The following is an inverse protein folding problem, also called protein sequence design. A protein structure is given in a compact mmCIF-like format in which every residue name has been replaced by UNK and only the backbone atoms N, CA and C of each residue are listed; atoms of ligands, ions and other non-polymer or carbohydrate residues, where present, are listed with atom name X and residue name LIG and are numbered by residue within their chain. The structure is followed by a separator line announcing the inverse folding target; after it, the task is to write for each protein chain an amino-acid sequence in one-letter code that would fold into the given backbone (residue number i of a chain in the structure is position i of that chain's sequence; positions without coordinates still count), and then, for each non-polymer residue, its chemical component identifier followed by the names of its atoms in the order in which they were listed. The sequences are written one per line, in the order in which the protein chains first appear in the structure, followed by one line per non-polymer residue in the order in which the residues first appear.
data_IF_261018859092
#
_entry.id   IF_261018859092
#
_cell.length_a   1.000
_cell.length_b   1.000
_cell.length_c   1.000
_cell.angle_alpha   90.00
_cell.angle_beta   90.00
_cell.angle_gamma   90.00
#
_symmetry.space_group_name_H-M   'P 1'
#
loop_
_entity.id
_entity.type
_entity.pdbx_description
1 polymer ?
#
# COMPACT_ATOMS: atom_id res chain seq x y z
N UNK A 1 48.01 -44.71 43.60
CA UNK A 1 46.73 -44.97 43.56
C UNK A 1 45.17 -43.63 43.61
N UNK A 2 44.93 -42.81 42.63
CA UNK A 2 43.99 -41.72 42.20
C UNK A 2 43.41 -42.66 41.92
N UNK A 3 41.90 -42.48 42.76
CA UNK A 3 40.27 -42.74 42.29
C UNK A 3 39.75 -41.73 41.21
N UNK A 4 39.64 -41.25 40.13
CA UNK A 4 38.92 -40.23 39.82
C UNK A 4 37.55 -40.57 39.96
N UNK A 5 36.77 -39.90 40.36
CA UNK A 5 35.32 -39.64 40.54
C UNK A 5 34.72 -38.54 39.28
N UNK A 6 34.47 -39.49 38.47
CA UNK A 6 33.50 -38.53 37.66
C UNK A 6 32.07 -38.04 37.84
N UNK A 7 31.83 -36.93 37.89
CA UNK A 7 30.35 -36.71 38.22
C UNK A 7 29.87 -36.43 36.98
N UNK A 8 28.86 -37.00 36.69
CA UNK A 8 27.89 -37.32 35.22
C UNK A 8 26.68 -36.17 35.66
N UNK A 9 26.87 -35.25 34.92
CA UNK A 9 25.71 -34.40 34.97
C UNK A 9 24.54 -34.76 33.56
N UNK A 10 23.48 -34.99 34.06
CA UNK A 10 22.42 -35.22 33.15
C UNK A 10 21.49 -34.30 33.55
N UNK A 11 21.72 -33.81 32.06
CA UNK A 11 20.89 -32.07 31.97
C UNK A 11 19.08 -32.69 31.53
N UNK A 12 18.91 -32.45 32.61
CA UNK A 12 17.37 -32.68 32.15
C UNK A 12 16.76 -31.26 31.36
N UNK A 13 16.64 -31.17 30.01
CA UNK A 13 15.69 -31.22 29.14
C UNK A 13 14.40 -30.77 29.58
N UNK A 14 13.95 -29.56 30.09
CA UNK A 14 12.29 -29.63 30.37
C UNK A 14 12.05 -29.13 29.12
N UNK A 15 11.04 -29.84 28.26
CA UNK A 15 10.64 -29.41 27.09
C UNK A 15 8.93 -28.61 27.52
N UNK A 16 9.36 -27.24 27.42
CA UNK A 16 8.37 -26.32 27.46
C UNK A 16 7.16 -26.37 26.37
N UNK A 17 5.74 -26.57 27.03
CA UNK A 17 5.12 -27.26 26.01
C UNK A 17 4.85 -26.21 24.71
N UNK A 18 4.69 -26.16 23.40
CA UNK A 18 4.26 -25.44 22.55
C UNK A 18 3.09 -24.96 23.18
N UNK A 19 3.20 -23.32 23.54
CA UNK A 19 1.63 -22.81 23.35
C UNK A 19 1.14 -22.62 22.53
N UNK A 20 -0.03 -23.56 22.31
CA UNK A 20 -0.77 -23.40 20.77
C UNK A 20 -1.60 -21.68 21.00
N UNK A 21 -1.10 -21.21 20.17
CA UNK A 21 -1.63 -19.89 19.49
C UNK A 21 -3.33 -20.41 19.26
N UNK A 22 -3.94 -19.59 20.34
CA UNK A 22 -5.86 -19.77 20.37
C UNK A 22 -6.46 -19.61 19.21
N UNK A 23 -7.30 -20.53 18.33
CA UNK A 23 -8.10 -20.26 17.20
C UNK A 23 -8.40 -18.93 16.89
N UNK A 24 -8.06 -18.51 15.65
CA UNK A 24 -8.34 -17.35 14.85
C UNK A 24 -9.85 -16.75 15.74
N UNK A 25 -10.45 -16.08 16.51
CA UNK A 25 -11.88 -15.56 16.64
C UNK A 25 -12.46 -15.14 15.06
N UNK A 26 -13.65 -15.48 14.88
CA UNK A 26 -14.34 -14.52 13.52
C UNK A 26 -15.48 -13.25 14.07
N UNK A 27 -14.66 -12.52 14.88
CA UNK A 27 -15.39 -11.33 15.51
C UNK A 27 -15.37 -10.30 14.07
N UNK A 28 -16.53 -9.77 13.62
CA UNK A 28 -16.69 -8.46 13.50
C UNK A 28 -15.96 -7.82 13.89
N UNK A 29 -15.66 -6.57 12.99
CA UNK A 29 -14.90 -4.92 13.46
C UNK A 29 -15.37 -4.60 14.97
N UNK A 30 -16.66 -4.63 14.96
CA UNK A 30 -17.01 -4.24 16.29
C UNK A 30 -17.25 -5.08 17.59
N UNK A 31 -17.28 -6.09 17.35
CA UNK A 31 -16.75 -6.98 18.31
C UNK A 31 -15.11 -7.31 19.16
N UNK A 32 -14.18 -7.21 17.96
CA UNK A 32 -12.72 -6.88 17.91
C UNK A 32 -12.69 -5.37 18.66
N UNK A 33 -13.07 -4.27 18.16
CA UNK A 33 -12.85 -3.36 18.93
C UNK A 33 -13.16 -3.04 20.30
N UNK A 34 -14.63 -3.89 20.86
CA UNK A 34 -14.99 -4.05 22.40
C UNK A 34 -14.18 -4.82 22.96
N UNK A 35 -13.81 -5.54 22.29
CA UNK A 35 -12.76 -6.61 23.17
C UNK A 35 -11.15 -5.94 23.12
N UNK A 36 -10.65 -5.56 22.36
CA UNK A 36 -9.41 -4.22 22.46
C UNK A 36 -10.15 -3.27 23.64
N UNK A 37 -11.14 -2.64 23.26
CA UNK A 37 -11.08 -1.92 24.51
C UNK A 37 -11.39 -2.15 26.45
N UNK A 38 -11.91 -3.47 25.73
CA UNK A 38 -11.71 -4.27 27.75
C UNK A 38 -10.56 -4.42 27.83
N UNK A 39 -9.85 -5.31 26.81
CA UNK A 39 -8.03 -5.87 27.19
C UNK A 39 -7.67 -4.31 27.96
N UNK A 40 -7.63 -3.19 27.17
CA UNK A 40 -6.99 -2.10 27.29
C UNK A 40 -7.64 -1.44 28.53
N UNK A 41 -8.45 -1.80 29.50
CA UNK A 41 -9.25 -0.72 30.47
C UNK A 41 -9.95 0.55 29.62
N UNK A 42 -10.21 0.43 28.77
CA UNK A 42 -10.99 1.86 27.82
C UNK A 42 -12.40 1.70 28.13
N UNK A 43 -12.68 2.42 29.02
CA UNK A 43 -13.90 3.13 29.38
C UNK A 43 -15.09 3.74 28.84
N UNK A 44 -13.93 4.75 27.32
CA UNK A 44 -14.75 5.23 26.63
C UNK A 44 -13.41 6.06 26.14
N UNK A 45 -13.96 6.09 24.58
CA UNK A 45 -12.82 6.97 23.49
C UNK A 45 -13.32 8.37 23.87
N UNK A 46 -12.13 8.75 24.01
CA UNK A 46 -11.88 10.49 23.75
C UNK A 46 -12.17 10.98 22.65
N UNK A 47 -13.10 11.59 22.67
CA UNK A 47 -13.42 12.79 21.26
C UNK A 47 -12.07 13.51 20.64
N UNK A 48 -11.61 12.96 19.12
CA UNK A 48 -11.39 13.39 18.33
C UNK A 48 -11.16 14.64 18.30
N UNK A 49 -10.24 15.62 17.77
CA UNK A 49 -10.57 17.04 16.86
C UNK A 49 -12.15 16.80 15.67
N UNK A 50 -12.28 17.69 16.10
CA UNK A 50 -12.96 18.12 14.94
C UNK A 50 -13.17 18.47 14.01
N UNK A 51 -13.02 18.22 12.33
CA UNK A 51 -12.65 18.97 11.20
C UNK A 51 -13.41 19.93 10.92
N UNK A 52 -14.65 20.37 11.67
CA UNK A 52 -15.14 21.29 11.47
C UNK A 52 -14.78 22.69 12.13
N UNK A 53 -14.32 23.53 12.05
CA UNK A 53 -13.38 24.57 12.58
C UNK A 53 -14.35 25.84 13.76
N UNK A 54 -15.41 25.71 13.15
CA UNK A 54 -16.65 26.30 14.11
C UNK A 54 -17.23 25.45 15.26
N UNK A 55 -16.24 24.17 15.82
CA UNK A 55 -16.81 23.12 17.23
C UNK A 55 -15.52 23.57 17.69
N UNK A 56 -16.34 23.53 19.27
CA UNK A 56 -15.54 23.91 20.50
C UNK A 56 -14.19 22.73 20.33
N UNK A 57 -13.93 21.95 19.81
CA UNK A 57 -13.31 20.58 19.74
C UNK A 57 -12.37 20.80 18.13
N UNK A 58 -12.11 21.35 17.63
CA UNK A 58 -12.30 21.76 15.99
C UNK A 58 -10.07 21.37 16.53
N UNK A 59 -10.05 20.51 15.12
CA UNK A 59 -8.00 20.83 15.06
C UNK A 59 -7.72 21.98 15.28
N UNK A 60 -6.41 21.80 15.40
CA UNK A 60 -5.60 22.89 15.83
C UNK A 60 -5.15 23.08 14.55
N UNK A 61 -5.00 23.78 13.71
CA UNK A 61 -4.59 24.46 12.13
C UNK A 61 -3.41 25.09 12.83
N UNK A 62 -2.77 25.79 13.46
CA UNK A 62 -1.91 26.78 13.98
C UNK A 62 -0.76 26.12 13.38
N UNK A 63 -0.10 26.13 12.27
CA UNK A 63 1.25 25.92 11.74
C UNK A 63 2.43 26.04 12.76
N UNK A 64 2.51 27.14 13.16
CA UNK A 64 3.55 27.03 13.86
C UNK A 64 3.68 25.90 15.15
N UNK A 65 2.60 25.46 15.51
CA UNK A 65 2.69 24.49 16.79
C UNK A 65 2.27 23.08 16.05
N UNK A 66 2.35 22.96 14.85
CA UNK A 66 2.06 21.66 13.84
C UNK A 66 3.56 20.62 14.04
N UNK A 67 4.45 21.59 14.16
CA UNK A 67 5.89 20.73 13.23
C UNK A 67 7.24 20.52 14.45
N UNK A 68 6.92 19.74 14.99
CA UNK A 68 7.88 19.46 16.21
C UNK A 68 9.65 19.23 15.15
N UNK A 69 9.32 19.11 14.02
CA UNK A 69 10.37 19.04 13.01
C UNK A 69 10.66 19.91 12.07
N UNK A 70 11.21 20.88 12.24
CA UNK A 70 10.85 22.41 11.57
C UNK A 70 12.49 22.17 10.56
N UNK A 71 13.14 21.64 10.73
CA UNK A 71 14.52 21.23 9.95
C UNK A 71 13.94 20.10 9.27
N UNK A 72 13.74 20.03 8.08
CA UNK A 72 14.09 18.87 7.01
C UNK A 72 15.43 18.12 6.94
N UNK A 73 16.19 17.36 6.74
CA UNK A 73 17.43 16.56 6.62
C UNK A 73 17.26 17.35 4.95
N UNK A 74 19.17 17.43 4.95
CA UNK A 74 19.04 18.04 3.86
C UNK A 74 19.45 17.10 2.46
N UNK A 75 18.31 16.99 1.19
CA UNK A 75 18.64 16.26 0.36
C UNK A 75 19.95 15.96 -0.47
N UNK A 76 21.11 17.23 0.19
CA UNK A 76 22.04 16.96 -0.76
C UNK A 76 22.94 16.72 0.60
N UNK A 77 22.79 15.82 1.20
CA UNK A 77 24.04 15.30 2.46
C UNK A 77 23.85 13.92 2.30
N UNK A 78 25.04 13.27 1.92
CA UNK A 78 24.94 11.58 2.68
C UNK A 78 24.65 11.35 3.76
N UNK A 79 24.69 9.81 3.81
CA UNK A 79 24.90 9.67 5.44
C UNK A 79 25.60 9.59 6.10
N UNK A 80 27.04 9.51 5.33
CA UNK A 80 28.04 10.06 5.89
C UNK A 80 28.37 11.36 5.61
N UNK A 81 27.60 12.33 6.08
CA UNK A 81 27.97 13.30 6.09
C UNK A 81 28.43 14.39 4.75
N UNK A 82 29.25 13.66 3.80
CA UNK A 82 29.48 14.17 2.46
C UNK A 82 28.69 14.82 1.96
N UNK A 83 28.85 15.97 1.42
CA UNK A 83 27.95 16.86 0.56
C UNK A 83 27.77 15.97 -1.22
N UNK A 84 26.77 16.28 -1.41
CA UNK A 84 26.28 15.58 -2.68
C UNK A 84 27.24 16.35 -4.24
N UNK A 85 28.09 16.26 -4.67
CA UNK A 85 28.65 17.94 -5.58
C UNK A 85 28.70 17.49 -6.86
N UNK A 86 27.57 16.32 -7.42
CA UNK A 86 27.66 15.96 -8.45
C UNK A 86 25.67 15.17 -8.71
N UNK A 87 25.12 15.39 -10.31
CA UNK A 87 24.53 14.35 -10.68
C UNK A 87 24.51 12.79 -10.38
N UNK A 88 26.21 12.53 -10.60
CA UNK A 88 26.74 11.12 -10.61
C UNK A 88 26.56 10.38 -9.26
N UNK A 89 27.40 11.39 -8.11
CA UNK A 89 26.96 10.77 -6.64
C UNK A 89 25.84 10.51 -6.31
N UNK A 90 24.78 12.05 -6.37
CA UNK A 90 23.09 11.69 -6.36
C UNK A 90 22.51 10.62 -6.60
N UNK A 91 22.85 10.14 -8.53
CA UNK A 91 22.37 8.56 -8.74
C UNK A 91 22.77 7.47 -7.91
N UNK A 92 23.89 7.35 -8.04
CA UNK A 92 24.98 6.09 -7.22
C UNK A 92 24.82 6.06 -5.90
N UNK A 93 24.99 7.31 -4.89
CA UNK A 93 24.77 7.50 -3.42
C UNK A 93 23.51 7.17 -3.14
N UNK A 94 23.34 9.09 -2.94
CA UNK A 94 22.46 9.57 -2.08
C UNK A 94 20.73 8.81 -2.69
N UNK A 95 20.57 8.60 -4.06
CA UNK A 95 19.19 8.61 -3.96
C UNK A 95 19.33 6.52 -3.68
N UNK A 96 19.97 5.67 -3.79
CA UNK A 96 20.10 4.83 -3.35
C UNK A 96 19.40 5.08 -1.16
N UNK A 97 20.29 5.49 -1.07
CA UNK A 97 19.88 5.95 0.78
C UNK A 97 18.95 6.31 0.89
N UNK A 98 18.13 7.10 0.30
CA UNK A 98 17.00 7.71 0.05
C UNK A 98 15.64 6.69 0.03
N UNK A 99 15.99 5.84 -1.33
CA UNK A 99 15.19 4.74 -1.26
C UNK A 99 15.19 3.83 -0.29
N UNK A 100 16.10 3.28 0.18
CA UNK A 100 16.22 2.11 1.35
C UNK A 100 15.77 2.65 2.58
N UNK A 101 15.71 4.37 2.74
CA UNK A 101 14.92 4.63 4.05
C UNK A 101 13.59 4.21 3.43
N UNK A 102 12.87 4.80 2.76
CA UNK A 102 11.30 4.61 2.52
C UNK A 102 11.03 3.26 2.27
N UNK A 103 11.80 2.15 1.38
CA UNK A 103 11.16 0.79 1.31
C UNK A 103 11.97 0.18 3.18
N UNK A 104 12.76 0.10 3.87
CA UNK A 104 12.58 0.21 5.27
C UNK A 104 11.34 0.57 6.07
N UNK A 105 11.28 1.70 5.89
CA UNK A 105 10.39 2.46 7.14
C UNK A 105 9.10 2.58 6.93
N UNK A 106 8.77 2.79 5.77
CA UNK A 106 7.57 3.51 4.77
C UNK A 106 6.44 2.26 4.21
N UNK A 107 7.29 1.81 2.86
CA UNK A 107 6.84 1.04 1.42
C UNK A 107 7.00 -0.52 1.72
N UNK A 108 7.85 -1.02 2.55
CA UNK A 108 8.15 -2.15 2.68
C UNK A 108 9.32 -2.73 1.76
N UNK A 109 9.85 -3.40 1.24
CA UNK A 109 10.68 -3.79 -0.04
C UNK A 109 9.81 -5.17 -0.54
N UNK A 110 10.11 -4.93 -1.63
CA UNK A 110 9.14 -6.17 -2.75
C UNK A 110 10.14 -7.01 -2.70
N UNK A 111 9.40 -8.60 -2.46
CA UNK A 111 9.37 -9.39 -2.07
C UNK A 111 10.52 -10.00 -3.83
N UNK A 112 11.77 -10.92 -3.47
CA UNK A 112 12.46 -10.77 -4.96
C UNK A 112 11.51 -12.72 -5.57
N UNK A 113 10.90 -13.30 -4.26
CA UNK A 113 10.10 -14.05 -5.47
C UNK A 113 8.87 -13.57 -5.83
N UNK A 114 8.57 -11.75 -6.17
CA UNK A 114 6.96 -11.53 -6.56
C UNK A 114 6.47 -12.24 -7.65
N UNK A 115 5.24 -13.26 -7.51
CA UNK A 115 4.94 -13.74 -9.34
C UNK A 115 5.18 -12.22 -10.55
N UNK A 116 5.68 -13.50 -11.27
CA UNK A 116 5.33 -12.63 -12.80
C UNK A 116 4.09 -12.68 -13.41
N UNK A 117 3.95 -11.34 -13.89
CA UNK A 117 2.60 -11.11 -14.16
C UNK A 117 2.57 -11.18 -16.42
N UNK A 118 1.75 -11.91 -16.70
CA UNK A 118 1.61 -11.76 -18.13
C UNK A 118 0.14 -10.80 -18.55
N UNK A 119 0.64 -9.85 -19.40
CA UNK A 119 -0.16 -9.27 -19.86
C UNK A 119 -1.31 -9.38 -21.21
N UNK A 120 -2.34 -8.98 -21.00
CA UNK A 120 -2.73 -9.52 -22.40
C UNK A 120 -3.95 -8.06 -22.45
N UNK A 121 -3.85 -8.04 -23.83
CA UNK A 121 -4.97 -6.85 -24.41
C UNK A 121 -6.63 -7.76 -24.53
N UNK A 122 -7.38 -7.47 -23.92
CA UNK A 122 -8.64 -8.02 -24.14
C UNK A 122 -9.69 -7.08 -24.79
N UNK A 123 -9.71 -6.14 -24.88
CA UNK A 123 -10.14 -4.95 -25.90
C UNK A 123 -9.44 -3.65 -26.02
N UNK A 124 -9.83 -2.96 -27.67
CA UNK A 124 -9.18 -2.21 -27.75
C UNK A 124 -10.71 -1.20 -28.75
N UNK A 125 -10.50 -0.04 -28.23
CA UNK A 125 -11.56 1.08 -28.65
C UNK A 125 -11.07 1.82 -29.12
N UNK A 126 -11.46 3.06 -30.32
CA UNK A 126 -11.02 4.13 -30.81
C UNK A 126 -12.36 5.00 -30.44
N UNK A 127 -12.22 6.18 -29.61
CA UNK A 127 -13.32 7.00 -29.10
C UNK A 127 -12.27 8.26 -29.16
N UNK A 128 -12.82 9.33 -28.04
CA UNK A 128 -12.30 10.52 -27.52
C UNK A 128 -12.64 10.56 -26.40
N UNK A 129 -11.65 11.65 -25.55
CA UNK A 129 -11.62 12.06 -24.00
C UNK A 129 -11.50 13.62 -24.73
N UNK A 130 -12.52 14.48 -24.34
CA UNK A 130 -13.00 15.29 -24.81
C UNK A 130 -12.91 15.90 -26.08
N UNK A 131 -11.91 16.44 -26.68
CA UNK A 131 -12.08 16.77 -27.99
C UNK A 131 -10.74 15.85 -28.72
N UNK A 132 -10.40 14.99 -27.72
CA UNK A 132 -8.93 14.96 -28.33
C UNK A 132 -9.39 13.25 -28.82
N UNK A 133 -8.50 12.52 -30.24
CA UNK A 133 -9.17 11.15 -30.12
C UNK A 133 -7.70 10.10 -29.46
N UNK A 134 -8.88 8.94 -28.96
CA UNK A 134 -7.89 8.69 -28.31
C UNK A 134 -7.86 6.99 -28.53
N UNK A 135 -6.75 5.75 -28.45
CA UNK A 135 -6.99 4.32 -28.21
C UNK A 135 -7.00 4.11 -26.54
N UNK A 136 -8.33 3.56 -26.30
CA UNK A 136 -8.39 2.77 -25.35
C UNK A 136 -8.09 1.28 -25.08
N UNK A 137 -7.44 0.85 -24.22
CA UNK A 137 -7.20 -0.26 -24.16
C UNK A 137 -7.53 -1.06 -22.96
N UNK A 138 -8.38 -2.12 -22.68
CA UNK A 138 -8.63 -2.84 -21.59
C UNK A 138 -7.50 -3.82 -21.98
N UNK A 139 -6.77 -4.14 -20.62
CA UNK A 139 -5.91 -4.97 -20.16
C UNK A 139 -5.56 -5.61 -18.97
N UNK A 140 -5.81 -6.85 -19.24
CA UNK A 140 -5.34 -8.11 -17.97
C UNK A 140 -3.71 -8.62 -18.20
N UNK A 141 -3.52 -8.39 -16.56
CA UNK A 141 -2.21 -8.82 -16.45
C UNK A 141 -2.60 -10.39 -14.91
N UNK A 142 -2.13 -11.53 -15.49
CA UNK A 142 -2.43 -12.27 -15.20
C UNK A 142 -1.20 -12.66 -14.13
N UNK A 143 -1.37 -12.99 -12.74
CA UNK A 143 -0.27 -13.37 -11.73
C UNK A 143 0.09 -14.55 -12.06
N UNK A 144 1.54 -14.96 -12.08
CA UNK A 144 1.93 -16.68 -12.44
C UNK A 144 1.35 -17.11 -10.97
N UNK A 145 0.29 -18.38 -10.83
CA UNK A 145 -0.31 -18.74 -9.76
C UNK A 145 0.33 -20.37 -9.68
N UNK A 146 0.98 -20.69 -10.13
CA UNK A 146 1.57 -22.20 -10.50
C UNK A 146 1.69 -22.25 -9.17
N UNK A 147 2.35 -22.05 -7.62
CA UNK A 147 2.30 -22.78 -6.85
C UNK A 147 1.54 -22.44 -6.03
N UNK A 148 0.39 -22.07 -6.11
CA UNK A 148 -0.86 -21.76 -5.37
C UNK A 148 -2.43 -21.90 -6.28
N UNK A 149 -2.51 -22.51 -7.13
CA UNK A 149 -3.70 -22.66 -8.61
C UNK A 149 -5.22 -22.04 -7.73
N UNK A 150 -5.49 -22.67 -6.78
CA UNK A 150 -6.52 -22.07 -6.10
C UNK A 150 -6.85 -20.50 -6.06
N UNK A 151 -5.57 -20.00 -5.85
CA UNK A 151 -5.66 -18.10 -6.17
C UNK A 151 -5.16 -17.73 -7.30
N UNK A 152 -6.39 -17.03 -7.98
CA UNK A 152 -5.97 -16.40 -8.97
C UNK A 152 -6.16 -14.74 -8.95
N UNK A 153 -4.72 -13.94 -9.36
CA UNK A 153 -4.68 -12.47 -9.11
C UNK A 153 -4.79 -11.98 -10.79
N UNK A 154 -6.36 -11.57 -11.18
CA UNK A 154 -6.04 -10.38 -12.72
C UNK A 154 -6.09 -9.17 -12.29
N UNK A 155 -4.90 -8.73 -12.88
CA UNK A 155 -4.98 -7.42 -12.64
C UNK A 155 -5.73 -6.49 -13.59
N UNK A 156 -6.38 -5.97 -13.30
CA UNK A 156 -7.73 -4.92 -14.46
C UNK A 156 -6.58 -3.50 -14.46
N UNK A 157 -6.60 -3.32 -15.87
CA UNK A 157 -6.10 -2.01 -16.19
C UNK A 157 -6.96 -1.86 -17.18
N UNK A 158 -7.30 -0.31 -17.54
CA UNK A 158 -7.36 0.38 -18.61
C UNK A 158 -6.29 1.56 -19.01
N UNK A 159 -6.05 0.88 -20.24
CA UNK A 159 -4.96 2.29 -20.43
C UNK A 159 -5.10 2.80 -21.99
N UNK A 160 -5.20 4.13 -21.29
CA UNK A 160 -5.74 5.46 -22.69
C UNK A 160 -4.59 6.25 -23.43
N UNK A 161 -3.99 6.07 -24.89
CA UNK A 161 -3.12 7.07 -25.23
C UNK A 161 -3.31 7.76 -26.45
N UNK A 162 -2.87 8.59 -26.62
CA UNK A 162 -3.42 9.65 -27.92
C UNK A 162 -3.27 9.00 -29.33
N UNK A 163 -4.39 8.55 -29.95
CA UNK A 163 -4.29 7.69 -31.30
C UNK A 163 -3.55 8.34 -32.19
N UNK A 164 -2.82 9.51 -32.32
CA UNK A 164 -1.64 10.01 -32.90
C UNK A 164 -0.39 10.31 -32.78
N UNK A 165 -0.22 9.44 -31.73
CA UNK A 165 0.89 9.68 -31.36
C UNK A 165 2.21 8.62 -31.69
N UNK A 166 3.11 9.54 -32.53
CA UNK A 166 4.07 8.72 -33.16
C UNK A 166 5.33 8.21 -32.51
N UNK A 167 5.40 8.20 -31.07
CA UNK A 167 5.80 8.04 -30.19
C UNK A 167 5.70 7.48 -29.14
N UNK A 168 6.60 7.01 -28.32
CA UNK A 168 6.13 6.46 -27.08
C UNK A 168 5.54 7.70 -26.11
N UNK A 169 4.61 7.70 -25.36
CA UNK A 169 4.13 8.39 -24.77
C UNK A 169 4.21 8.50 -23.24
N UNK A 170 4.75 9.37 -21.99
CA UNK A 170 4.25 8.76 -20.56
C UNK A 170 3.10 8.67 -20.38
N UNK A 171 3.04 7.52 -19.21
CA UNK A 171 1.47 7.56 -18.90
C UNK A 171 1.60 7.86 -17.17
N UNK A 172 0.61 8.14 -17.15
CA UNK A 172 0.30 8.57 -15.68
C UNK A 172 -1.13 7.68 -15.03
N UNK A 173 -0.50 6.90 -13.99
CA UNK A 173 -1.18 5.78 -13.52
C UNK A 173 -2.00 6.28 -12.78
N UNK A 174 -3.19 6.48 -12.47
CA UNK A 174 -4.80 6.51 -11.42
C UNK A 174 -4.92 5.28 -10.81
N UNK A 175 -4.26 5.17 -9.09
CA UNK A 175 -5.27 3.73 -8.55
C UNK A 175 -6.27 4.12 -8.08
N UNK A 176 -7.16 4.18 -9.13
CA UNK A 176 -8.92 3.51 -9.27
C UNK A 176 -9.50 2.91 -10.29
N UNK A 177 -10.96 2.91 -10.00
CA UNK A 177 -11.68 1.91 -10.95
C UNK A 177 -12.04 3.22 -11.84
N UNK A 178 -12.10 2.90 -13.72
CA UNK A 178 -12.35 3.35 -14.69
C UNK A 178 -13.02 2.25 -15.70
N UNK A 179 -13.77 2.76 -16.62
CA UNK A 179 -13.89 2.47 -17.80
C UNK A 179 -12.91 2.69 -18.98
N UNK A 180 -13.24 2.14 -19.96
CA UNK A 180 -13.39 2.66 -21.46
C UNK A 180 -13.51 3.95 -21.78
N UNK A 181 -13.04 4.75 -22.65
CA UNK A 181 -13.39 5.87 -23.03
C UNK A 181 -14.58 5.65 -23.84
N UNK A 182 -16.07 6.33 -23.72
CA UNK A 182 -17.04 6.07 -24.51
C UNK A 182 -18.11 4.92 -23.83
N UNK A 183 -17.34 4.23 -22.50
CA UNK A 183 -18.16 3.29 -21.70
C UNK A 183 -19.15 3.91 -20.75
N UNK A 184 -20.44 3.34 -20.42
CA UNK A 184 -21.32 4.30 -19.41
C UNK A 184 -20.41 3.64 -18.49
N UNK A 185 -20.79 5.00 -17.26
CA UNK A 185 -20.33 4.72 -15.83
C UNK A 185 -21.15 3.58 -15.17
N UNK A 186 -20.27 3.01 -14.79
CA UNK A 186 -20.52 1.47 -14.09
C UNK A 186 -21.92 2.00 -12.89
N UNK A 187 -22.71 1.09 -12.93
CA UNK A 187 -24.04 1.27 -12.38
C UNK A 187 -23.84 1.38 -10.68
N UNK A 188 -23.76 2.51 -10.21
CA UNK A 188 -24.14 2.59 -8.72
C UNK A 188 -25.36 1.56 -8.09
N UNK A 189 -24.67 0.95 -6.87
CA UNK A 189 -25.22 -0.36 -6.04
C UNK A 189 -26.70 0.26 -5.55
N UNK A 190 -28.08 -0.12 -5.75
CA UNK A 190 -28.89 0.67 -5.24
C UNK A 190 -28.91 1.70 -3.45
N UNK A 191 -29.32 2.52 -3.85
CA UNK A 191 -29.16 3.24 -2.29
C UNK A 191 -27.90 3.18 -2.12
N UNK A 192 -26.57 3.49 -2.92
CA UNK A 192 -25.63 3.71 -2.93
C UNK A 192 -25.41 5.76 -2.85
N UNK A 193 -25.63 6.55 -1.96
CA UNK A 193 -24.99 8.17 -2.20
C UNK A 193 -24.42 8.14 -1.63
N UNK A 194 -23.40 8.70 -3.19
CA UNK A 194 -21.83 9.62 -2.68
C UNK A 194 -21.97 10.81 -1.75
N UNK A 195 -20.90 10.52 -0.99
CA UNK A 195 -20.49 11.41 -0.04
C UNK A 195 -20.31 12.91 -0.42
N UNK A 196 -20.94 13.81 -0.32
CA UNK A 196 -20.96 15.16 -0.90
C UNK A 196 -19.62 15.27 -1.11
N UNK A 197 -19.31 15.81 -1.99
CA UNK A 197 -17.82 15.99 -2.45
C UNK A 197 -17.37 17.34 -2.27
N UNK A 198 -16.86 17.79 -1.32
CA UNK A 198 -16.88 19.17 -0.92
C UNK A 198 -15.74 19.94 -1.61
N UNK A 199 -15.87 19.63 -2.71
CA UNK A 199 -14.33 20.32 -3.81
C UNK A 199 -14.75 21.58 -4.34
N UNK A 200 -15.00 22.95 -4.85
CA UNK A 200 -14.91 23.73 -5.29
C UNK A 200 -15.42 23.18 -6.90
N UNK A 201 -16.21 23.30 -7.83
CA UNK A 201 -16.58 23.90 -8.89
C UNK A 201 -15.11 24.23 -9.65
N UNK A 202 -14.39 23.38 -10.24
CA UNK A 202 -13.18 23.86 -10.74
C UNK A 202 -14.31 23.66 -12.07
N UNK A 203 -13.89 24.97 -13.15
CA UNK A 203 -14.11 24.74 -14.10
C UNK A 203 -13.07 24.74 -15.27
N UNK A 204 -11.60 23.89 -14.68
CA UNK A 204 -10.85 23.11 -15.26
C UNK A 204 -11.37 21.32 -15.95
N UNK A 205 -10.77 21.03 -17.32
CA UNK A 205 -11.08 20.14 -17.50
C UNK A 205 -10.95 18.83 -16.99
N UNK A 206 -11.24 17.62 -17.02
CA UNK A 206 -10.87 16.40 -16.07
C UNK A 206 -9.80 16.07 -16.08
N UNK A 207 -8.91 15.39 -15.28
CA UNK A 207 -7.62 15.09 -14.98
C UNK A 207 -7.33 13.98 -16.20
N UNK A 208 -8.13 13.48 -16.85
CA UNK A 208 -7.38 12.64 -17.92
C UNK A 208 -7.88 13.47 -19.00
N UNK A 209 -8.86 14.45 -19.39
CA UNK A 209 -8.62 14.95 -20.81
C UNK A 209 -7.64 16.46 -20.75
N UNK A 210 -6.43 16.72 -19.45
CA UNK A 210 -5.60 17.39 -19.95
C UNK A 210 -4.17 16.72 -19.58
N UNK A 211 -4.07 15.31 -19.32
CA UNK A 211 -3.10 14.53 -19.65
C UNK A 211 -3.62 14.26 -21.13
N UNK A 212 -4.15 13.79 -21.86
CA UNK A 212 -4.51 13.41 -23.30
C UNK A 212 -3.63 14.92 -24.32
N UNK A 213 -4.82 16.32 -23.54
CA UNK A 213 -4.33 17.21 -24.14
C UNK A 213 -2.72 17.86 -24.40
N UNK A 214 -1.91 16.81 -23.29
CA UNK A 214 -0.86 17.31 -22.91
C UNK A 214 0.44 15.93 -23.65
N UNK A 215 -0.17 15.57 -24.33
CA UNK A 215 0.60 14.20 -24.91
C UNK A 215 0.53 12.92 -24.14
N UNK A 216 0.08 13.44 -23.09
CA UNK A 216 0.25 11.53 -22.39
C UNK A 216 -0.67 10.46 -22.05
N UNK A 217 -0.69 9.64 -21.82
CA UNK A 217 -1.50 8.22 -21.35
C UNK A 217 -2.21 8.34 -20.33
N UNK A 218 -3.13 8.06 -20.52
CA UNK A 218 -3.14 7.51 -18.57
C UNK A 218 -3.57 6.23 -18.38
N UNK A 219 -3.31 5.42 -17.34
CA UNK A 219 -4.18 4.46 -16.96
C UNK A 219 -4.92 4.47 -15.70
N UNK A 220 -6.28 3.68 -15.58
CA UNK A 220 -6.31 3.52 -14.23
C UNK A 220 -6.58 1.75 -13.88
N UNK A 221 -5.84 1.74 -12.18
CA UNK A 221 -5.81 0.67 -12.03
C UNK A 221 -6.32 0.58 -10.68
N UNK A 222 -6.99 -0.81 -10.80
CA UNK A 222 -7.88 -0.75 -8.85
C UNK A 222 -7.09 -1.64 -7.99
N UNK A 223 -6.35 -1.31 -7.30
CA UNK A 223 -5.07 -2.01 -6.24
C UNK A 223 -6.56 -2.92 -5.27
N UNK A 224 -7.77 -2.92 -5.54
CA UNK A 224 -8.47 -3.39 -4.47
C UNK A 224 -8.72 -5.40 -5.49
N UNK A 225 -8.66 -5.49 -7.12
CA UNK A 225 -8.27 -5.89 -7.56
C UNK A 225 -7.00 -6.98 -7.06
N UNK A 226 -6.17 -6.65 -7.12
CA UNK A 226 -4.74 -7.16 -6.94
C UNK A 226 -5.01 -7.71 -5.25
N UNK A 227 -5.59 -6.80 -4.28
CA UNK A 227 -5.22 -7.07 -3.10
C UNK A 227 -6.60 -6.81 -2.46
N UNK A 228 -8.27 -7.38 -2.15
CA UNK A 228 -8.57 -6.90 -1.18
C UNK A 228 -8.38 -6.38 -0.09
N UNK A 229 -9.09 -5.10 0.09
CA UNK A 229 -8.58 -4.41 1.27
C UNK A 229 -9.85 -4.73 2.83
N UNK A 230 -9.27 -5.73 3.14
CA UNK A 230 -10.46 -6.22 4.44
C UNK A 230 -9.40 -7.16 4.77
N UNK A 231 -9.41 -7.58 6.46
CA UNK A 231 -8.31 -8.15 6.84
C UNK A 231 -8.87 -10.01 6.48
N UNK A 232 -9.97 -10.63 6.03
CA UNK A 232 -10.26 -11.32 5.62
C UNK A 232 -9.54 -11.89 4.40
N UNK A 233 -8.62 -10.70 3.35
CA UNK A 233 -8.12 -10.79 2.19
C UNK A 233 -6.84 -11.86 2.11
N UNK A 234 -6.34 -11.59 3.53
CA UNK A 234 -5.17 -11.96 3.84
C UNK A 234 -4.52 -13.22 3.19
N UNK A 235 -5.24 -14.34 3.32
CA UNK A 235 -5.06 -15.30 2.37
C UNK A 235 -5.81 -15.65 1.22
N UNK A 236 -5.90 -14.15 -0.05
CA UNK A 236 -6.50 -13.88 -0.69
C UNK A 236 -5.70 -12.79 -1.67
N UNK A 237 -5.86 -13.11 -2.75
CA UNK A 237 -5.35 -11.43 -3.76
C UNK A 237 -3.21 -11.80 -3.73
N UNK A 238 -2.74 -11.01 -4.08
CA UNK A 238 -1.93 -11.21 -4.29
C UNK A 238 -0.77 -11.93 -2.88
N UNK A 239 -1.11 -11.35 -1.52
CA UNK A 239 -0.35 -11.92 -0.58
C UNK A 239 -1.07 -13.66 -0.13
N UNK A 240 -2.03 -13.33 -0.55
CA UNK A 240 -2.72 -15.03 -0.27
C UNK A 240 -1.79 -15.78 -1.51
N UNK A 241 -1.43 -15.11 -2.55
CA UNK A 241 -1.08 -15.89 -3.37
C UNK A 241 0.95 -16.50 -3.14
N UNK A 242 1.36 -15.15 -2.75
CA UNK A 242 2.84 -15.25 -2.16
C UNK A 242 3.22 -15.97 -1.16
N UNK A 243 2.14 -16.36 -0.37
CA UNK A 243 1.97 -16.74 1.20
C UNK A 243 0.92 -18.35 0.51
N UNK A 244 0.88 -18.53 -0.72
CA UNK A 244 0.38 -20.25 -0.84
C UNK A 244 -1.28 -20.56 -0.05
N UNK A 245 -1.79 -19.26 0.18
CA UNK A 245 -2.93 -19.25 1.08
C UNK A 245 -2.83 -19.58 2.45
N UNK A 246 -2.02 -19.82 2.83
CA UNK A 246 -1.24 -19.64 4.20
C UNK A 246 -1.63 -18.41 4.85
N UNK A 247 -2.24 -18.72 6.17
CA UNK A 247 -2.28 -17.49 7.05
C UNK A 247 -0.94 -16.62 7.17
N UNK A 248 -0.83 -15.66 7.18
CA UNK A 248 0.15 -14.56 7.45
C UNK A 248 0.82 -14.97 9.26
N UNK A 249 2.27 -15.31 8.79
CA UNK A 249 3.13 -15.44 9.94
C UNK A 249 3.23 -14.23 11.22
N UNK A 250 2.92 -14.41 11.83
CA UNK A 250 3.31 -13.54 13.12
C UNK A 250 4.64 -12.94 13.10
N UNK A 251 4.86 -11.59 12.74
CA UNK A 251 6.36 -11.22 12.86
C UNK A 251 6.45 -11.47 14.39
N UNK A 252 8.03 -12.09 14.70
CA UNK A 252 8.58 -12.11 15.67
C UNK A 252 8.76 -10.82 16.48
N UNK A 253 8.14 -10.54 17.68
CA UNK A 253 7.89 -9.57 18.03
C UNK A 253 9.41 -9.31 18.59
N UNK A 254 9.79 -7.68 17.51
CA UNK A 254 10.71 -7.45 17.71
C UNK A 254 10.93 -6.45 19.27
N UNK A 255 11.77 -7.09 20.25
CA UNK A 255 11.71 -6.35 21.46
C UNK A 255 12.21 -5.36 21.36
N UNK A 256 11.75 -3.81 21.35
CA UNK A 256 12.33 -2.40 21.25
C UNK A 256 13.21 -2.61 22.73
N UNK A 257 14.83 -2.98 22.53
CA UNK A 257 15.26 -2.12 23.72
C UNK A 257 15.07 -0.82 23.99
N UNK A 258 14.28 -0.29 24.87
CA UNK A 258 14.19 0.93 25.79
C UNK A 258 15.31 0.98 25.82
N UNK A 259 15.96 2.18 24.92
CA UNK A 259 17.31 3.01 25.71
C UNK A 259 16.81 3.44 26.78
N UNK A 260 17.29 3.43 27.64
CA UNK A 260 17.45 4.12 29.13
C UNK A 260 17.47 5.84 28.90
N UNK A 261 16.51 5.87 29.18
CA UNK A 261 16.41 7.99 28.99
C UNK A 261 17.93 8.48 29.94
N UNK A 262 18.17 9.18 28.85
CA UNK A 262 19.47 9.43 29.76
C UNK A 262 18.93 11.36 30.10
#
# INVERSE_FOLDING_TARGET
MLMRTSILYLAMLTALPAQTLPEPKNWTAAEDHRNMMEQLGIKALRPGPSGNENAPNHANYDETLANPYPQLPDALTLKNGKKVASAKVWRDQRRPEIVEDFEREVLGRVPENSPKVTWTVTKTVHDKVGEFPVIGRQVVGHADNAAAPSIAVDIQLILVTPENANRKVPVMIMFRGGGLPGAPPPAMPPGFKLPPIATPPSNDPPAPEQLIADGWGYAFLNPTAIQPDNGAGLTKGVIGLVNQGQPRKARPRVRRRHAPAR
#
